data_IF_231902232835
#
_entry.id   IF_231902232835
#
_cell.length_a   1.000
_cell.length_b   1.000
_cell.length_c   1.000
_cell.angle_alpha   90.00
_cell.angle_beta   90.00
_cell.angle_gamma   90.00
#
_symmetry.space_group_name_H-M   'P 1'
#
loop_
_entity.id
_entity.type
_entity.pdbx_description
1 polymer ?
#
# COMPACT_ATOMS: atom_id res chain seq x y z
N UNK A 1 -42.79 -0.94 -17.35
CA UNK A 1 -41.86 -0.88 -16.35
C UNK A 1 -41.49 -1.98 -15.85
N UNK A 2 -40.35 -2.39 -16.47
CA UNK A 2 -39.73 -3.42 -15.76
C UNK A 2 -38.63 -3.20 -14.86
N UNK A 3 -38.96 -3.50 -13.46
CA UNK A 3 -37.93 -3.44 -13.01
C UNK A 3 -36.86 -4.28 -12.15
N UNK A 4 -35.87 -3.62 -12.70
CA UNK A 4 -34.84 -4.69 -12.24
C UNK A 4 -34.32 -5.13 -11.28
N UNK A 5 -34.40 -6.57 -10.85
CA UNK A 5 -34.52 -6.65 -9.58
C UNK A 5 -32.77 -7.13 -8.98
N UNK A 6 -32.69 -6.12 -7.79
CA UNK A 6 -31.43 -5.48 -7.36
C UNK A 6 -30.52 -6.66 -6.21
N UNK A 7 -31.26 -7.68 -6.42
CA UNK A 7 -30.98 -8.36 -5.39
C UNK A 7 -29.44 -9.55 -6.48
N UNK A 8 -29.45 -9.61 -7.46
CA UNK A 8 -28.44 -10.74 -7.85
C UNK A 8 -27.22 -8.99 -8.23
N UNK A 9 -27.28 -7.80 -8.20
CA UNK A 9 -26.04 -7.36 -7.33
C UNK A 9 -25.76 -7.32 -5.78
N UNK A 10 -26.28 -7.32 -4.95
CA UNK A 10 -25.88 -7.62 -3.94
C UNK A 10 -25.56 -8.95 -3.35
N UNK A 11 -25.91 -9.72 -3.77
CA UNK A 11 -25.21 -11.12 -4.05
C UNK A 11 -23.69 -11.45 -4.68
N UNK A 12 -23.59 -10.83 -5.30
CA UNK A 12 -21.83 -10.99 -6.10
C UNK A 12 -21.46 -9.62 -4.98
N UNK A 13 -21.64 -8.69 -4.37
CA UNK A 13 -21.02 -8.16 -3.61
C UNK A 13 -20.46 -8.60 -2.21
N UNK A 14 -21.06 -9.53 -1.93
CA UNK A 14 -20.99 -10.32 -0.84
C UNK A 14 -19.56 -11.53 -0.77
N UNK A 15 -19.69 -11.48 -2.36
CA UNK A 15 -18.79 -12.41 -2.55
C UNK A 15 -17.14 -11.76 -2.30
N UNK A 16 -17.12 -10.56 -2.86
CA UNK A 16 -16.03 -10.26 -2.13
C UNK A 16 -15.22 -10.31 -1.38
N UNK A 17 -14.10 -10.48 -1.41
CA UNK A 17 -13.48 -11.35 -0.22
C UNK A 17 -12.94 -10.51 0.98
N UNK A 18 -12.85 -8.30 0.85
CA UNK A 18 -13.01 -7.73 1.31
C UNK A 18 -13.94 -7.66 2.05
N UNK A 19 -15.17 -7.85 1.69
CA UNK A 19 -16.19 -7.93 2.38
C UNK A 19 -17.17 -8.44 3.09
N UNK A 20 -16.43 -9.87 2.35
CA UNK A 20 -16.79 -11.48 3.59
C UNK A 20 -15.98 -11.79 4.44
N UNK A 21 -14.62 -10.73 5.04
CA UNK A 21 -13.89 -11.06 6.04
C UNK A 21 -14.18 -10.95 7.04
N UNK A 22 -15.48 -9.55 7.33
CA UNK A 22 -15.79 -8.88 8.64
C UNK A 22 -16.75 -10.05 9.19
N UNK A 23 -16.98 -10.81 8.40
CA UNK A 23 -18.49 -11.39 8.80
C UNK A 23 -17.96 -12.76 9.00
N UNK A 24 -17.31 -13.72 8.44
CA UNK A 24 -15.90 -14.45 8.65
C UNK A 24 -15.77 -14.87 9.87
N UNK A 25 -14.68 -13.36 10.21
CA UNK A 25 -14.37 -13.04 11.69
C UNK A 25 -14.92 -12.84 13.05
N UNK A 26 -16.55 -12.37 12.98
CA UNK A 26 -17.78 -12.65 13.93
C UNK A 26 -18.24 -14.17 13.86
N UNK A 27 -18.00 -15.03 13.11
CA UNK A 27 -18.91 -16.32 13.36
C UNK A 27 -20.31 -15.66 12.90
N UNK A 28 -20.88 -14.96 12.29
CA UNK A 28 -22.05 -14.57 11.41
C UNK A 28 -22.04 -14.89 10.22
N UNK A 29 -22.96 -15.28 9.71
CA UNK A 29 -23.28 -15.90 8.38
C UNK A 29 -24.77 -14.79 7.72
N UNK A 30 -24.46 -13.86 6.51
CA UNK A 30 -25.51 -13.09 6.08
C UNK A 30 -26.49 -13.78 5.70
N UNK A 31 -26.44 -15.45 5.83
CA UNK A 31 -27.51 -15.77 4.34
C UNK A 31 -28.88 -16.07 5.63
N UNK A 32 -28.83 -15.80 6.83
CA UNK A 32 -30.04 -16.24 7.99
C UNK A 32 -31.07 -15.27 7.62
N UNK A 33 -32.19 -16.44 7.25
CA UNK A 33 -33.52 -15.96 7.50
C UNK A 33 -33.86 -14.19 7.59
N UNK A 34 -33.84 -13.14 7.26
CA UNK A 34 -34.28 -12.10 8.27
C UNK A 34 -34.09 -10.83 7.54
N UNK A 35 -32.53 -10.62 7.00
CA UNK A 35 -31.98 -9.21 6.50
C UNK A 35 -32.39 -8.54 5.14
N UNK A 36 -33.11 -9.42 4.85
CA UNK A 36 -33.09 -8.28 3.33
C UNK A 36 -33.33 -6.86 3.66
N UNK A 37 -33.99 -6.14 4.52
CA UNK A 37 -34.26 -4.66 4.78
C UNK A 37 -32.89 -4.10 5.31
N UNK A 38 -32.14 -4.36 6.36
CA UNK A 38 -30.73 -3.91 7.03
C UNK A 38 -29.88 -3.70 5.62
N UNK A 39 -29.52 -4.22 4.88
CA UNK A 39 -28.37 -3.87 3.97
C UNK A 39 -29.13 -2.95 2.70
N UNK A 40 -30.42 -2.83 2.64
CA UNK A 40 -31.12 -1.58 1.50
C UNK A 40 -30.62 -0.41 1.98
N UNK A 41 -29.84 0.18 4.01
CA UNK A 41 -29.66 1.69 3.86
C UNK A 41 -28.76 2.15 3.06
N UNK A 42 -27.81 1.16 2.58
CA UNK A 42 -26.98 1.73 1.80
C UNK A 42 -26.36 1.51 0.69
N UNK A 43 -27.41 1.03 -0.13
CA UNK A 43 -27.39 0.68 -1.44
C UNK A 43 -27.63 1.26 -2.60
N UNK A 44 -28.91 2.37 -2.31
CA UNK A 44 -29.06 3.63 -3.13
C UNK A 44 -28.68 4.36 -3.59
N UNK A 45 -28.20 4.73 -4.73
CA UNK A 45 -26.85 5.24 -5.27
C UNK A 45 -27.42 6.58 -5.47
N UNK A 46 -28.76 7.32 -5.36
CA UNK A 46 -28.25 8.44 -5.21
C UNK A 46 -28.37 9.23 -3.73
N UNK A 47 -27.90 8.16 -3.00
CA UNK A 47 -27.18 8.59 -1.30
C UNK A 47 -25.40 8.53 -2.05
N UNK A 48 -25.02 8.23 -2.67
CA UNK A 48 -23.91 7.82 -2.87
C UNK A 48 -23.22 9.20 -4.10
N UNK A 49 -24.58 9.62 -4.36
CA UNK A 49 -24.11 11.89 -4.82
C UNK A 49 -24.19 12.50 -4.07
N UNK A 50 -24.67 12.49 -2.79
CA UNK A 50 -25.06 13.42 -1.56
C UNK A 50 -23.29 13.37 -1.11
N UNK A 51 -22.49 12.42 -0.85
CA UNK A 51 -21.33 11.94 -0.63
C UNK A 51 -20.38 12.77 -1.30
N UNK A 52 -20.40 13.18 -2.78
CA UNK A 52 -19.20 13.83 -3.49
C UNK A 52 -19.39 15.30 -3.56
N UNK A 53 -20.11 15.82 -2.36
CA UNK A 53 -19.39 16.66 -1.55
C UNK A 53 -17.90 16.98 -0.77
N UNK A 54 -16.79 16.84 -2.00
CA UNK A 54 -15.56 16.89 -1.21
C UNK A 54 -14.90 17.03 -0.03
N UNK A 55 -15.64 18.22 0.35
CA UNK A 55 -15.08 18.82 1.52
C UNK A 55 -16.12 18.25 2.98
N UNK A 56 -17.54 17.90 2.72
CA UNK A 56 -18.01 17.44 3.88
C UNK A 56 -17.65 15.65 3.89
N UNK A 57 -17.32 15.33 2.77
CA UNK A 57 -16.72 13.87 2.69
C UNK A 57 -15.70 13.44 3.52
N UNK A 58 -14.77 14.47 4.02
CA UNK A 58 -14.08 14.17 4.34
C UNK A 58 -13.98 14.28 6.09
N UNK A 59 -14.97 15.37 6.32
CA UNK A 59 -15.21 15.11 7.83
C UNK A 59 -16.01 14.10 8.58
N UNK A 60 -17.35 13.73 7.42
CA UNK A 60 -17.78 12.50 7.81
C UNK A 60 -16.94 11.25 7.80
N UNK A 61 -16.07 10.74 6.88
CA UNK A 61 -15.13 9.75 6.86
C UNK A 61 -14.05 9.76 8.38
N UNK A 62 -13.90 11.13 8.43
CA UNK A 62 -12.88 11.41 10.03
C UNK A 62 -13.18 10.68 11.36
N UNK A 63 -15.13 11.29 11.08
CA UNK A 63 -16.15 10.87 12.11
C UNK A 63 -16.45 9.72 12.51
N UNK A 64 -16.58 8.91 11.31
CA UNK A 64 -16.69 7.80 11.01
C UNK A 64 -15.84 7.04 11.43
N UNK A 65 -14.53 7.47 11.04
CA UNK A 65 -12.98 6.61 11.51
C UNK A 65 -13.28 6.13 13.13
N UNK A 66 -13.14 7.77 13.51
CA UNK A 66 -12.95 8.34 15.16
C UNK A 66 -13.95 7.22 15.82
N UNK A 67 -15.42 6.99 15.40
CA UNK A 67 -16.18 6.20 16.18
C UNK A 67 -15.53 4.74 15.89
N UNK A 68 -15.25 4.10 14.83
CA UNK A 68 -14.98 2.68 14.53
C UNK A 68 -13.68 2.92 15.61
N UNK A 69 -12.95 3.69 15.63
CA UNK A 69 -11.81 3.41 16.63
C UNK A 69 -12.11 3.53 18.12
N UNK A 70 -13.23 4.29 18.58
CA UNK A 70 -13.62 4.08 19.73
C UNK A 70 -13.94 3.08 20.28
N UNK A 71 -14.97 2.08 19.49
CA UNK A 71 -15.18 0.91 19.98
C UNK A 71 -14.37 -0.07 19.25
N UNK A 72 -13.30 0.20 18.93
CA UNK A 72 -12.32 -1.29 18.68
C UNK A 72 -12.15 -1.53 20.23
N UNK A 73 -11.96 -0.87 21.77
CA UNK A 73 -12.05 -1.28 22.78
C UNK A 73 -13.17 -2.65 23.13
N UNK A 74 -14.26 -2.00 22.64
CA UNK A 74 -15.21 -2.97 23.08
C UNK A 74 -15.16 -4.47 22.92
N UNK A 75 -15.58 -5.14 23.99
CA UNK A 75 -15.78 -6.71 24.06
C UNK A 75 -17.03 -6.91 23.51
N UNK A 76 -16.56 -7.96 22.67
CA UNK A 76 -17.36 -9.06 21.73
C UNK A 76 -17.05 -8.23 20.45
N UNK A 77 -18.00 -9.13 19.54
CA UNK A 77 -18.16 -9.12 17.67
C UNK A 77 -18.12 -7.96 17.81
N UNK A 78 -18.83 -6.99 17.79
CA UNK A 78 -18.79 -5.35 17.25
C UNK A 78 -17.59 -4.87 17.28
N UNK A 79 -16.27 -4.99 18.47
CA UNK A 79 -15.21 -4.78 18.77
C UNK A 79 -14.54 -5.61 18.02
N UNK A 80 -14.53 -6.82 17.69
CA UNK A 80 -13.84 -7.21 16.69
C UNK A 80 -14.27 -6.96 15.27
N UNK A 81 -15.16 -7.05 14.82
CA UNK A 81 -15.96 -6.01 13.43
C UNK A 81 -14.69 -4.57 13.16
N UNK A 82 -15.08 -3.54 14.47
CA UNK A 82 -14.55 -2.61 14.08
C UNK A 82 -12.78 -2.25 14.42
N UNK A 83 -11.93 -3.40 15.13
CA UNK A 83 -10.77 -3.57 15.19
C UNK A 83 -10.00 -4.29 13.71
N UNK A 84 -11.00 -5.55 12.92
CA UNK A 84 -10.78 -5.74 11.45
C UNK A 84 -10.93 -4.20 10.88
N UNK A 85 -11.90 -4.09 10.75
CA UNK A 85 -12.06 -2.70 9.53
C UNK A 85 -11.03 -1.65 9.69
N UNK A 86 -10.55 -0.99 11.49
CA UNK A 86 -9.42 -0.57 11.14
C UNK A 86 -7.76 -1.06 11.00
N UNK A 87 -7.79 -1.93 10.67
CA UNK A 87 -6.53 -2.75 10.81
C UNK A 87 -6.54 -3.06 8.89
N UNK A 88 -7.69 -3.09 8.31
CA UNK A 88 -8.22 -3.20 6.96
C UNK A 88 -7.61 -1.70 6.20
N UNK A 89 -7.82 -0.89 6.78
CA UNK A 89 -8.19 0.74 6.38
C UNK A 89 -6.86 1.02 6.55
N UNK A 90 -5.96 0.78 7.67
CA UNK A 90 -4.68 1.04 8.26
C UNK A 90 -3.66 0.89 7.04
N UNK A 91 -3.23 2.08 6.65
CA UNK A 91 -1.96 2.32 5.29
C UNK A 91 -2.50 1.57 4.18
N UNK A 92 -4.01 1.63 4.32
CA UNK A 92 -4.44 1.10 2.74
C UNK A 92 -4.25 2.10 1.49
N UNK A 93 -3.67 1.57 0.36
CA UNK A 93 -3.00 2.37 -0.81
C UNK A 93 -1.93 3.13 -0.34
N UNK A 94 -1.12 2.78 0.80
CA UNK A 94 0.16 3.42 1.14
C UNK A 94 1.31 1.93 1.14
N UNK A 95 1.42 1.36 0.71
CA UNK A 95 2.08 -0.28 0.80
C UNK A 95 3.44 -0.02 0.28
N UNK A 96 3.54 0.94 -0.61
CA UNK A 96 5.27 1.76 -1.03
C UNK A 96 5.32 2.36 -0.35
N UNK A 97 5.11 3.45 0.71
CA UNK A 97 5.43 4.42 1.27
C UNK A 97 5.85 3.52 2.40
N UNK A 98 5.04 2.74 3.31
CA UNK A 98 5.10 1.64 4.26
C UNK A 98 6.67 0.88 3.57
N UNK A 99 6.78 0.29 2.81
CA UNK A 99 7.79 -0.13 2.63
C UNK A 99 9.18 0.48 2.38
N UNK A 100 9.43 1.33 1.73
CA UNK A 100 10.45 2.46 1.44
C UNK A 100 10.61 2.83 3.17
N UNK A 101 9.68 3.42 3.63
CA UNK A 101 10.30 3.82 5.23
C UNK A 101 10.88 2.96 6.48
N UNK A 102 10.04 1.21 6.33
CA UNK A 102 10.62 0.02 6.72
C UNK A 102 12.10 -0.04 6.54
N UNK A 103 11.86 -0.03 5.14
CA UNK A 103 13.32 -1.15 4.44
C UNK A 103 14.23 -0.07 4.10
N UNK A 104 14.46 1.62 3.51
CA UNK A 104 15.00 2.41 3.56
C UNK A 104 15.78 3.41 4.68
N UNK A 105 14.39 4.05 5.10
CA UNK A 105 14.41 5.23 6.29
C UNK A 105 14.86 4.54 7.52
N UNK A 106 14.67 3.60 8.01
CA UNK A 106 14.49 2.80 9.17
C UNK A 106 16.37 2.31 9.40
N UNK A 107 16.47 1.49 8.21
CA UNK A 107 17.86 1.90 8.24
C UNK A 107 19.32 2.16 7.74
N UNK A 108 18.52 3.06 7.76
CA UNK A 108 19.38 4.60 7.27
C UNK A 108 20.37 4.32 5.62
N UNK A 109 20.33 4.10 4.83
CA UNK A 109 20.27 3.14 3.86
C UNK A 109 21.06 4.57 3.03
N UNK A 110 21.97 3.90 2.99
CA UNK A 110 23.23 4.72 1.56
C UNK A 110 22.22 5.17 0.26
N UNK A 111 21.69 4.35 -0.48
CA UNK A 111 20.56 4.99 -1.28
C UNK A 111 20.25 5.80 -1.32
N UNK A 112 19.59 6.57 0.25
CA UNK A 112 19.12 7.82 0.03
C UNK A 112 20.00 8.91 0.02
N UNK A 113 21.45 8.75 0.03
CA UNK A 113 22.52 9.43 0.04
C UNK A 113 22.83 9.85 -2.06
N UNK A 114 21.94 9.06 -2.58
CA UNK A 114 22.53 8.78 -4.06
C UNK A 114 21.78 9.95 -4.75
N UNK A 115 22.66 10.70 -5.67
CA UNK A 115 22.15 11.74 -5.89
C UNK A 115 21.40 11.91 -7.13
N UNK A 116 21.57 10.81 -7.87
CA UNK A 116 20.63 10.50 -9.01
C UNK A 116 19.14 9.81 -8.54
N UNK A 117 18.75 9.77 -7.37
CA UNK A 117 17.73 9.72 -6.87
C UNK A 117 17.13 10.81 -5.48
N UNK A 118 18.01 11.94 -5.41
CA UNK A 118 17.39 13.21 -5.14
C UNK A 118 15.86 13.71 -5.24
N UNK A 119 14.95 13.80 -6.27
CA UNK A 119 14.40 14.25 -6.71
C UNK A 119 13.62 12.81 -5.94
N UNK A 120 13.43 11.80 -5.88
CA UNK A 120 12.39 10.69 -5.20
C UNK A 120 12.55 10.85 -3.92
N UNK A 121 14.14 11.29 -3.33
CA UNK A 121 14.25 11.34 -1.77
C UNK A 121 13.99 12.39 -1.12
N UNK A 122 13.61 13.45 -2.34
CA UNK A 122 12.86 14.73 -1.95
C UNK A 122 11.42 14.33 -1.66
N UNK A 123 10.56 14.05 -2.65
CA UNK A 123 9.33 13.32 -2.45
C UNK A 123 8.90 12.56 -1.19
N UNK A 124 9.86 11.64 -1.08
CA UNK A 124 9.71 10.99 -0.17
C UNK A 124 10.34 11.61 1.83
N UNK A 125 10.47 12.91 1.58
CA UNK A 125 10.92 13.72 2.34
C UNK A 125 9.63 14.66 2.64
N UNK A 126 9.48 15.31 1.79
CA UNK A 126 7.47 15.84 1.68
C UNK A 126 6.46 14.68 2.33
N UNK A 127 6.83 13.61 1.45
CA UNK A 127 5.86 12.19 2.02
C UNK A 127 6.06 12.07 3.60
N UNK A 128 7.12 11.75 4.18
CA UNK A 128 7.45 11.90 5.62
C UNK A 128 6.47 12.82 6.38
N UNK A 129 6.81 13.63 6.05
CA UNK A 129 6.90 15.05 7.12
C UNK A 129 5.09 15.50 6.58
N UNK A 130 4.21 14.88 5.37
CA UNK A 130 2.61 15.10 5.86
C UNK A 130 1.92 14.13 6.56
N UNK A 131 2.88 12.60 6.63
CA UNK A 131 2.31 11.33 6.65
C UNK A 131 2.34 11.80 8.59
N UNK A 132 3.87 12.64 9.15
CA UNK A 132 4.02 12.55 10.47
C UNK A 132 3.47 13.73 11.25
N UNK A 133 2.99 14.56 10.07
CA UNK A 133 2.04 15.73 10.32
C UNK A 133 0.73 15.66 10.70
N UNK A 134 -0.25 14.57 10.42
CA UNK A 134 -1.67 14.04 10.24
C UNK A 134 -2.14 13.43 11.53
N UNK A 135 -3.27 13.96 12.28
CA UNK A 135 -3.99 13.42 13.62
C UNK A 135 -3.54 11.98 13.40
N UNK A 136 -4.27 11.37 12.11
CA UNK A 136 -4.35 10.10 12.06
C UNK A 136 -3.11 9.22 10.56
N UNK A 137 -2.27 9.36 11.53
CA UNK A 137 -1.18 8.47 9.81
C UNK A 137 -1.69 7.46 8.97
N UNK A 138 -1.90 6.49 10.23
CA UNK A 138 -1.93 5.63 9.18
C UNK A 138 -3.56 5.63 8.59
N UNK A 139 -4.40 6.79 8.08
CA UNK A 139 -5.35 6.83 7.78
C UNK A 139 -5.73 7.91 6.80
N UNK A 140 -4.23 8.42 5.94
CA UNK A 140 -3.84 9.65 5.35
C UNK A 140 -4.13 9.32 3.96
N UNK A 141 -4.17 7.99 3.94
CA UNK A 141 -4.78 8.54 1.97
C UNK A 141 -6.36 7.94 2.15
N UNK A 142 -7.17 7.93 3.19
CA UNK A 142 -8.21 7.82 2.84
C UNK A 142 -9.62 9.07 3.94
N UNK A 143 -8.32 9.75 4.73
CA UNK A 143 -8.53 10.84 5.45
C UNK A 143 -8.90 12.52 5.03
N UNK A 144 -7.28 12.58 4.44
CA UNK A 144 -6.14 13.66 3.92
C UNK A 144 -7.70 14.34 2.88
N UNK A 145 -7.06 15.84 2.30
CA UNK A 145 -7.42 16.53 1.12
C UNK A 145 -6.96 16.26 -0.23
N UNK A 146 -7.90 16.05 -1.01
CA UNK A 146 -6.90 15.75 -2.44
C UNK A 146 -5.56 16.34 -2.58
N UNK A 147 -5.15 17.41 -2.06
CA UNK A 147 -4.16 18.08 -1.81
C UNK A 147 -2.73 17.32 -1.23
N UNK A 148 -3.59 16.01 -0.39
CA UNK A 148 -2.26 15.71 0.60
C UNK A 148 -2.07 14.00 0.09
N UNK A 149 -2.82 13.63 -0.67
CA UNK A 149 -2.92 11.95 -0.78
C UNK A 149 -2.01 12.11 -2.36
N UNK A 150 -1.47 12.92 -3.03
CA UNK A 150 -1.21 12.65 -4.16
C UNK A 150 0.80 12.54 -3.58
N UNK A 151 0.98 12.69 -2.48
CA UNK A 151 2.55 13.01 -1.98
C UNK A 151 2.90 11.47 -1.64
N UNK A 152 1.84 10.82 -1.11
CA UNK A 152 2.53 8.83 -0.97
C UNK A 152 2.08 8.19 -2.28
N UNK A 153 1.87 8.35 -3.30
CA UNK A 153 1.69 7.82 -4.35
C UNK A 153 2.52 7.35 -5.06
N UNK A 154 2.65 6.21 -5.93
CA UNK A 154 3.78 4.98 -5.84
C UNK A 154 4.63 6.06 -7.56
N UNK A 155 3.45 6.91 -7.86
CA UNK A 155 4.70 7.51 -8.77
C UNK A 155 5.44 8.82 -8.43
N UNK A 156 5.43 9.11 -6.88
CA UNK A 156 6.32 9.99 -6.57
C UNK A 156 8.02 9.49 -5.78
N UNK A 157 7.92 8.34 -5.75
CA UNK A 157 9.12 7.79 -5.59
C UNK A 157 9.06 6.28 -6.59
N UNK A 158 9.19 6.14 -7.51
CA UNK A 158 8.65 4.56 -8.28
C UNK A 158 10.40 4.19 -7.84
N UNK A 159 11.53 4.29 -7.91
CA UNK A 159 12.50 3.70 -7.95
C UNK A 159 12.72 3.44 -6.36
N UNK A 160 12.56 4.08 -5.50
CA UNK A 160 12.55 3.29 -4.18
C UNK A 160 11.80 2.59 -3.47
N UNK A 161 10.52 2.31 -4.09
CA UNK A 161 9.20 1.44 -3.99
C UNK A 161 9.99 0.41 -4.62
N UNK A 162 10.81 0.03 -5.88
CA UNK A 162 11.38 -1.17 -6.32
C UNK A 162 12.42 -1.66 -5.58
N UNK A 163 13.13 -0.82 -5.15
CA UNK A 163 14.09 -1.76 -4.26
C UNK A 163 13.98 -1.88 -2.99
N UNK A 164 12.84 -0.98 -2.55
CA UNK A 164 12.59 -1.27 -1.60
C UNK A 164 11.75 -2.73 -1.00
N UNK A 165 10.98 -2.99 -2.58
CA UNK A 165 10.39 -4.57 -2.73
C UNK A 165 11.12 -5.93 -2.62
N UNK A 166 12.57 -5.27 -3.76
CA UNK A 166 13.39 -6.32 -4.09
C UNK A 166 14.35 -6.99 -3.10
N UNK A 167 14.52 -5.78 -1.94
CA UNK A 167 14.93 -5.83 -0.58
C UNK A 167 14.13 -7.01 0.04
N UNK A 168 13.03 -6.58 0.07
CA UNK A 168 11.92 -7.08 1.40
C UNK A 168 11.94 -8.80 0.69
N UNK A 169 12.03 -8.96 -0.33
CA UNK A 169 11.79 -9.96 -1.67
C UNK A 169 12.93 -11.22 -0.93
N UNK A 170 14.61 -10.67 -0.91
CA UNK A 170 15.49 -11.05 -1.01
C UNK A 170 16.66 -11.06 0.15
N UNK A 171 15.36 -10.66 1.07
CA UNK A 171 15.82 -10.43 2.57
C UNK A 171 16.63 -11.30 3.55
N UNK A 172 16.37 -12.86 3.15
CA UNK A 172 17.03 -14.36 3.33
C UNK A 172 18.46 -14.79 2.57
N UNK A 173 18.61 -13.76 1.87
CA UNK A 173 19.45 -14.39 0.63
C UNK A 173 21.02 -13.89 1.03
N UNK A 174 21.48 -14.60 1.70
CA UNK A 174 23.42 -13.64 2.12
C UNK A 174 24.47 -13.18 1.20
N UNK A 175 23.77 -13.55 -0.19
CA UNK A 175 24.37 -13.23 -1.12
C UNK A 175 23.51 -12.73 -2.30
N UNK A 176 23.64 -11.29 -2.35
CA UNK A 176 22.58 -10.82 -3.26
C UNK A 176 23.12 -11.06 -5.29
N UNK A 177 22.44 -11.96 -5.28
CA UNK A 177 22.57 -12.02 -6.98
C UNK A 177 21.46 -11.32 -7.99
N UNK A 178 21.76 -11.23 -9.00
CA UNK A 178 21.24 -10.05 -9.55
C UNK A 178 20.09 -11.20 -10.68
N UNK A 179 19.32 -11.03 -11.16
CA UNK A 179 18.07 -11.92 -12.02
C UNK A 179 18.35 -11.64 -13.35
N UNK A 180 20.06 -11.61 -13.87
CA UNK A 180 19.89 -11.83 -15.35
C UNK A 180 22.05 -11.21 -15.74
N UNK A 181 21.67 -11.54 -16.77
CA UNK A 181 23.24 -10.94 -17.62
C UNK A 181 23.64 -9.71 -17.35
N UNK A 182 23.16 -8.50 -17.05
CA UNK A 182 23.05 -7.21 -16.70
C UNK A 182 22.44 -6.93 -15.74
N UNK A 183 23.04 -6.11 -14.67
CA UNK A 183 22.57 -5.06 -13.06
C UNK A 183 21.30 -4.52 -13.98
N UNK A 184 20.50 -4.09 -13.77
CA UNK A 184 19.48 -3.38 -13.31
C UNK A 184 19.97 -1.71 -12.51
N UNK A 185 19.28 -0.85 -12.65
CA UNK A 185 18.86 0.08 -11.64
C UNK A 185 19.18 -0.02 -10.59
N UNK A 186 17.86 -0.89 -10.50
CA UNK A 186 17.24 -1.27 -9.05
C UNK A 186 18.44 -2.19 -8.71
N UNK A 187 18.82 -2.83 -8.88
CA UNK A 187 20.03 -4.31 -8.47
C UNK A 187 21.15 -3.65 -8.21
N UNK A 188 21.43 -2.31 -8.86
CA UNK A 188 22.75 -1.42 -8.09
C UNK A 188 22.22 -0.60 -6.94
N UNK A 189 21.08 0.13 -6.92
CA UNK A 189 20.57 0.41 -5.57
C UNK A 189 20.37 -0.66 -3.94
N UNK A 190 20.00 -1.93 -4.80
CA UNK A 190 20.12 -3.38 -3.59
C UNK A 190 21.36 -3.46 -3.64
N UNK A 191 22.24 -3.51 -4.16
CA UNK A 191 23.82 -4.16 -3.52
C UNK A 191 24.55 -2.75 -3.18
N UNK A 192 23.66 -1.35 -3.48
CA UNK A 192 24.35 -0.09 -2.63
C UNK A 192 23.97 -0.33 -1.25
N UNK A 193 22.45 -0.74 -0.61
CA UNK A 193 22.37 -0.84 0.33
C UNK A 193 22.71 -1.94 1.15
N UNK A 194 22.63 -2.65 0.30
CA UNK A 194 23.72 -4.00 1.32
C UNK A 194 24.98 -4.26 1.12
N UNK A 195 25.56 -2.62 0.98
CA UNK A 195 27.40 -2.59 1.40
C UNK A 195 27.81 -3.30 0.06
N UNK A 196 27.36 -4.03 -0.75
CA UNK A 196 27.79 -4.89 -1.65
C UNK A 196 28.12 -4.57 -2.68
N UNK A 197 28.35 -2.97 -3.21
CA UNK A 197 28.18 -1.82 -4.38
C UNK A 197 29.79 -2.40 -4.85
N UNK A 198 30.79 -2.66 -4.69
CA UNK A 198 32.18 -3.04 -5.12
C UNK A 198 32.04 -3.87 -5.93
N UNK A 199 31.29 -5.28 -5.01
CA UNK A 199 31.68 -6.64 -5.70
C UNK A 199 30.24 -6.55 -6.78
N UNK A 200 29.51 -5.91 -6.69
CA UNK A 200 28.38 -6.30 -7.71
C UNK A 200 28.99 -5.53 -9.43
N UNK A 201 29.59 -4.00 -8.85
CA UNK A 201 30.39 -3.51 -10.22
C UNK A 201 31.01 -4.31 -10.49
N UNK A 202 32.35 -5.00 -9.77
CA UNK A 202 33.05 -5.98 -10.09
C UNK A 202 32.67 -7.11 -11.05
N UNK A 203 31.93 -7.64 -10.44
CA UNK A 203 31.16 -8.26 -11.06
C UNK A 203 30.35 -8.21 -12.49
N UNK A 204 30.08 -7.39 -12.45
CA UNK A 204 29.38 -6.82 -13.75
C UNK A 204 30.20 -6.29 -15.05
N UNK A 205 31.96 -5.93 -14.40
CA UNK A 205 32.56 -5.60 -15.61
C UNK A 205 33.40 -6.65 -15.78
N UNK A 206 33.32 -7.77 -14.97
CA UNK A 206 34.07 -9.07 -15.53
C UNK A 206 33.09 -9.73 -16.22
N UNK A 207 32.10 -9.94 -16.21
CA UNK A 207 30.81 -10.50 -16.92
C UNK A 207 30.72 -9.37 -18.77
N UNK A 208 30.85 -8.32 -18.71
CA UNK A 208 30.84 -7.62 -20.18
C UNK A 208 32.09 -7.83 -20.52
N UNK A 209 33.29 -7.76 -19.74
CA UNK A 209 34.64 -8.04 -20.34
C UNK A 209 34.62 -9.99 -21.27
N UNK A 210 33.61 -11.04 -20.21
CA UNK A 210 33.72 -12.83 -20.93
C UNK A 210 32.88 -12.12 -22.20
N UNK A 211 31.56 -11.25 -22.38
CA UNK A 211 30.33 -11.59 -23.16
C UNK A 211 31.13 -11.07 -24.39
N UNK A 212 32.04 -9.99 -24.40
CA UNK A 212 32.84 -9.06 -25.69
C UNK A 212 34.00 -10.62 -26.11
N UNK A 213 34.86 -11.12 -25.11
CA UNK A 213 35.56 -12.14 -25.40
C UNK A 213 35.15 -13.44 -26.20
N UNK A 214 33.68 -14.10 -25.64
CA UNK A 214 33.05 -15.02 -26.73
C UNK A 214 32.24 -14.27 -27.77
N UNK A 215 32.01 -13.05 -28.69
CA UNK A 215 31.64 -12.48 -29.20
C UNK A 215 32.78 -11.73 -30.51
N UNK A 216 34.03 -12.04 -30.52
CA UNK A 216 35.28 -11.80 -31.02
C UNK A 216 35.77 -13.22 -31.39
N UNK A 217 35.28 -14.74 -30.76
CA UNK A 217 35.99 -15.83 -31.27
C UNK A 217 34.93 -16.70 -31.82
N UNK A 218 33.71 -16.17 -32.91
CA UNK A 218 32.75 -16.65 -32.84
C UNK A 218 32.75 -16.12 -34.69
#
# INVERSE_FOLDING_TARGET
MLYKNTNEDISSMVTDPDIKAPFDATGYDPRGEGEDEVLSLFSHPKHVLCYWGYAQLGRIKESVLKGILIHTKDKGSFGDVCSYVVKALSWKHMTGFCNVYKTLVLSDSPVLGFHGLAHEVENLRRAVKAVSGSEMPRFLRILGDGSKYHMVEKSMFPTLIAVSEQIMRTAGEVNFRPAGSRLSEVDFHVAMHRNQFADAVKAHVMQFVNDRRQSDEG
#
